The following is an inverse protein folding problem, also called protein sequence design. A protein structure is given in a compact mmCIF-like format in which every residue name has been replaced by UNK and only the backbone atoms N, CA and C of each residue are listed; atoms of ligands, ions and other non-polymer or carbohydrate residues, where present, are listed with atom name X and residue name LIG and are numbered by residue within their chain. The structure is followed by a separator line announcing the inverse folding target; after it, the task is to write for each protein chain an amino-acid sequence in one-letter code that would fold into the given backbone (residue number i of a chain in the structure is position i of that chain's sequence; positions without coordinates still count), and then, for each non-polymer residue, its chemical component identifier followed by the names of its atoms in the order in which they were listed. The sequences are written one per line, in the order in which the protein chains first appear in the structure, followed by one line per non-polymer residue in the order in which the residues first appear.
data_IF_326368330290
#
_entry.id   IF_326368330290
#
_cell.length_a   1.000
_cell.length_b   1.000
_cell.length_c   1.000
_cell.angle_alpha   90.00
_cell.angle_beta   90.00
_cell.angle_gamma   90.00
#
_symmetry.space_group_name_H-M   'P 1'
#
loop_
_entity.id
_entity.type
_entity.pdbx_description
1 polymer ?
#
# COMPACT_ATOMS: atom_id res chain seq x y z
N UNK A 1 23.22 10.44 -2.52
CA UNK A 1 22.34 9.44 -3.35
C UNK A 1 21.55 8.88 -2.05
N UNK A 2 20.63 8.81 -2.60
CA UNK A 2 19.52 8.17 -1.36
C UNK A 2 19.53 6.25 -1.67
N UNK A 3 19.22 5.36 -0.41
CA UNK A 3 19.85 4.28 -0.08
C UNK A 3 18.72 3.47 -0.57
N UNK A 4 19.32 2.53 -1.88
CA UNK A 4 17.93 1.67 -2.21
C UNK A 4 17.69 0.82 -1.04
N UNK A 5 16.41 0.25 -0.75
CA UNK A 5 16.03 -0.78 -0.03
C UNK A 5 15.96 -2.44 -0.11
N UNK A 6 16.78 -3.00 0.19
CA UNK A 6 16.81 -4.63 -0.27
C UNK A 6 15.66 -4.81 0.28
N UNK A 7 14.59 -5.24 -1.12
CA UNK A 7 13.33 -5.34 -0.57
C UNK A 7 12.70 -6.00 -2.20
N UNK A 8 12.58 -7.32 -2.18
CA UNK A 8 11.69 -7.43 -3.77
C UNK A 8 9.90 -7.37 -3.48
N UNK A 9 9.18 -6.19 -3.75
CA UNK A 9 8.05 -6.14 -2.73
C UNK A 9 6.99 -6.91 -4.46
N UNK A 10 5.85 -7.59 -3.80
CA UNK A 10 5.11 -8.53 -5.00
C UNK A 10 3.77 -7.61 -4.65
N UNK A 11 2.82 -7.60 -5.72
CA UNK A 11 1.44 -6.99 -5.69
C UNK A 11 0.60 -7.89 -4.18
N UNK A 12 0.11 -7.20 -3.40
CA UNK A 12 -0.73 -7.67 -1.96
C UNK A 12 0.26 -7.89 -0.52
N UNK A 13 1.45 -7.13 -0.87
CA UNK A 13 2.46 -6.56 0.34
C UNK A 13 1.64 -5.25 0.66
N UNK A 14 1.68 -5.40 1.98
CA UNK A 14 1.20 -4.22 2.94
C UNK A 14 2.83 -3.33 3.41
N UNK A 15 3.14 -2.18 2.91
CA UNK A 15 4.21 -1.54 3.64
C UNK A 15 3.82 -0.11 3.79
N UNK A 16 4.88 -0.08 4.89
CA UNK A 16 5.04 1.83 5.19
C UNK A 16 5.50 2.22 4.71
N UNK A 17 4.91 3.61 3.99
CA UNK A 17 5.52 4.56 3.10
C UNK A 17 4.79 5.97 3.60
N UNK A 18 5.68 7.25 3.43
CA UNK A 18 5.56 8.45 3.60
C UNK A 18 4.63 8.86 2.06
N UNK A 19 3.20 8.62 2.00
CA UNK A 19 2.34 8.54 1.13
C UNK A 19 2.06 9.89 0.95
N UNK A 20 2.65 10.40 -0.76
CA UNK A 20 2.15 11.98 -0.98
C UNK A 20 0.91 12.42 -0.85
N UNK A 21 0.68 13.44 -0.44
CA UNK A 21 -0.60 14.03 -0.26
C UNK A 21 -1.64 14.16 -0.95
N UNK A 22 -0.77 14.59 -2.83
CA UNK A 22 -1.12 15.14 -3.76
C UNK A 22 -1.01 14.40 -4.69
N UNK A 23 -1.58 14.16 -5.75
CA UNK A 23 -1.40 13.24 -6.93
C UNK A 23 -0.64 13.79 -7.84
N UNK A 24 -0.11 14.81 -7.70
CA UNK A 24 0.93 15.61 -8.75
C UNK A 24 2.39 15.71 -7.73
N UNK A 25 2.40 15.33 -6.15
CA UNK A 25 3.14 15.62 -5.51
C UNK A 25 4.47 14.64 -5.82
N UNK A 26 5.65 15.30 -6.07
CA UNK A 26 7.16 14.66 -6.57
C UNK A 26 7.77 15.08 -4.81
N UNK A 27 7.23 14.67 -3.94
CA UNK A 27 7.91 14.61 -2.38
C UNK A 27 7.26 13.89 -1.61
N UNK A 28 7.90 13.02 -0.57
CA UNK A 28 7.25 12.87 0.20
C UNK A 28 6.54 13.23 1.21
N UNK A 29 5.04 12.93 1.45
CA UNK A 29 4.26 12.95 2.78
C UNK A 29 4.86 13.19 4.13
N UNK A 30 3.82 14.25 4.92
CA UNK A 30 4.71 14.02 5.92
C UNK A 30 4.40 13.07 6.95
N UNK A 31 3.36 11.98 6.13
CA UNK A 31 3.09 11.00 7.36
C UNK A 31 3.57 9.88 7.44
N UNK A 32 3.72 8.86 8.01
CA UNK A 32 4.21 7.17 7.47
C UNK A 32 2.64 6.48 7.47
N UNK A 33 2.26 6.01 6.35
CA UNK A 33 0.70 5.42 6.42
C UNK A 33 1.43 3.51 5.74
N UNK A 34 0.52 3.03 6.34
CA UNK A 34 0.03 1.87 5.62
C UNK A 34 -0.11 2.16 4.06
N UNK A 35 0.31 1.38 3.14
CA UNK A 35 -0.24 1.45 1.66
C UNK A 35 0.64 0.11 0.99
N UNK A 36 -1.04 -0.51 0.33
CA UNK A 36 -1.16 -1.59 -0.61
C UNK A 36 0.02 -1.72 -1.88
N UNK A 37 0.86 -2.40 -1.90
CA UNK A 37 1.63 -2.74 -3.05
C UNK A 37 0.39 -2.94 -3.98
N UNK A 38 0.22 -2.42 -4.67
CA UNK A 38 -0.58 -2.86 -6.45
C UNK A 38 0.47 -3.25 -7.70
N UNK A 39 1.50 -2.79 -7.74
CA UNK A 39 2.38 -3.31 -9.16
C UNK A 39 4.00 -2.94 -9.00
N UNK A 40 4.58 -3.54 -9.41
CA UNK A 40 6.29 -3.29 -9.46
C UNK A 40 6.94 -3.06 -10.58
N UNK A 41 7.50 -2.17 -10.96
CA UNK A 41 8.36 -1.57 -11.91
C UNK A 41 9.24 -2.86 -12.72
N UNK A 42 9.37 -2.58 -13.94
CA UNK A 42 9.85 -3.62 -14.67
C UNK A 42 11.73 -3.87 -13.97
N UNK A 43 11.94 -3.15 -13.86
CA UNK A 43 13.74 -2.90 -13.01
C UNK A 43 13.80 -3.04 -11.36
N UNK A 44 12.54 -3.35 -10.91
CA UNK A 44 12.16 -3.58 -9.72
C UNK A 44 12.74 -2.14 -8.71
N UNK A 45 12.92 -1.02 -9.42
CA UNK A 45 13.08 0.59 -8.51
C UNK A 45 12.17 1.58 -8.11
N UNK A 46 11.13 1.09 -8.59
CA UNK A 46 9.78 1.45 -8.22
C UNK A 46 8.62 0.51 -7.83
N UNK A 47 8.09 1.22 -6.96
CA UNK A 47 6.32 0.38 -6.08
C UNK A 47 5.47 0.95 -7.09
N UNK A 48 4.30 0.74 -6.95
CA UNK A 48 2.63 1.20 -7.54
C UNK A 48 1.95 0.95 -6.63
N UNK A 49 2.20 2.25 -5.37
CA UNK A 49 1.29 1.75 -4.23
C UNK A 49 0.12 2.61 -3.85
N UNK A 50 -1.31 1.54 -3.55
CA UNK A 50 -2.98 2.45 -2.94
C UNK A 50 -2.17 3.00 -1.54
N UNK A 51 -2.96 4.21 -1.45
CA UNK A 51 -3.39 4.97 -0.29
C UNK A 51 -4.46 4.08 0.71
N UNK A 52 -3.70 3.76 1.70
CA UNK A 52 -4.60 2.83 3.10
C UNK A 52 -5.05 4.27 4.07
N UNK A 53 -6.70 3.67 4.74
CA UNK A 53 -6.75 5.28 5.32
C UNK A 53 -7.39 4.01 6.41
N UNK A 54 -7.28 4.38 7.56
CA UNK A 54 -8.49 3.83 8.84
C UNK A 54 -9.30 4.96 8.93
N UNK A 55 -9.42 6.02 8.58
CA UNK A 55 -10.70 6.82 8.94
C UNK A 55 -12.09 6.97 7.79
N UNK A 56 -13.11 6.93 7.98
CA UNK A 56 -14.33 6.45 7.26
C UNK A 56 -14.74 5.26 6.57
N UNK A 57 -13.82 4.15 6.80
CA UNK A 57 -14.42 3.08 6.99
C UNK A 57 -15.87 2.24 6.76
N UNK A 58 -16.15 2.62 7.10
CA UNK A 58 -17.87 2.47 7.01
C UNK A 58 -18.75 2.49 5.65
N UNK A 59 -17.78 3.23 4.74
CA UNK A 59 -17.94 3.57 3.40
C UNK A 59 -17.18 3.69 2.41
N UNK A 60 -17.47 2.47 1.33
CA UNK A 60 -16.47 2.29 0.23
C UNK A 60 -17.32 3.05 -0.76
N UNK A 61 -15.87 3.62 -1.50
CA UNK A 61 -16.28 3.89 -3.11
C UNK A 61 -16.03 3.24 -3.83
N UNK A 62 -16.21 3.37 -5.44
CA UNK A 62 -15.72 2.55 -6.28
C UNK A 62 -14.46 2.32 -6.09
N UNK A 63 -13.67 1.23 -6.42
CA UNK A 63 -12.37 0.86 -6.90
C UNK A 63 -11.35 0.69 -4.87
N UNK A 64 -12.23 1.38 -3.76
CA UNK A 64 -11.98 0.70 -3.06
C UNK A 64 -12.32 -0.76 -1.95
N UNK A 65 -11.29 -0.99 -1.21
CA UNK A 65 -12.20 -2.18 -0.61
C UNK A 65 -11.62 -1.80 1.05
N UNK A 66 -12.04 -3.03 2.11
CA UNK A 66 -11.60 -2.79 3.54
C UNK A 66 -10.88 -4.42 3.77
N UNK A 67 -9.98 -3.78 4.70
CA UNK A 67 -9.57 -5.01 5.84
C UNK A 67 -9.97 -4.69 7.38
N UNK A 68 -10.89 -5.68 7.75
CA UNK A 68 -11.19 -5.37 8.90
C UNK A 68 -11.51 -6.62 9.59
N UNK A 69 -11.99 -7.44 9.55
CA UNK A 69 -11.47 -8.71 10.19
C UNK A 69 -9.87 -9.26 10.69
N UNK A 70 -10.09 -9.72 11.87
CA UNK A 70 -9.00 -9.92 12.87
C UNK A 70 -7.52 -10.29 12.13
N UNK A 71 -8.35 -11.85 11.70
CA UNK A 71 -7.32 -12.56 10.75
C UNK A 71 -6.49 -11.92 10.00
N UNK A 72 -7.28 -10.53 8.70
CA UNK A 72 -6.92 -10.45 7.63
C UNK A 72 -6.04 -8.93 8.35
N UNK A 73 -6.64 -8.48 9.48
CA UNK A 73 -5.96 -7.37 9.47
C UNK A 73 -4.28 -7.75 10.66
N UNK A 74 -3.87 -8.82 11.16
CA UNK A 74 -3.26 -9.32 11.75
C UNK A 74 -1.99 -10.00 10.54
N UNK A 75 -2.52 -10.33 9.68
CA UNK A 75 -1.68 -10.73 8.40
C UNK A 75 -1.54 -9.26 8.09
N UNK A 76 -2.08 -8.53 7.44
CA UNK A 76 -1.87 -7.66 7.43
C UNK A 76 -0.69 -6.56 7.93
N UNK A 77 -0.89 -6.32 8.98
CA UNK A 77 -0.03 -5.66 10.09
C UNK A 77 -0.88 -4.64 10.67
N UNK A 78 -1.89 -4.45 10.45
CA UNK A 78 -2.70 -3.35 10.73
C UNK A 78 -3.52 -3.69 11.85
N UNK A 79 -3.67 -2.42 12.94
CA UNK A 79 -3.70 -2.32 14.29
C UNK A 79 -5.56 -1.68 14.25
N UNK A 80 -5.75 -1.26 13.47
CA UNK A 80 -7.33 -0.72 13.14
C UNK A 80 -7.81 -1.29 11.37
N UNK A 81 -9.08 -1.19 11.37
CA UNK A 81 -9.85 -1.41 10.13
C UNK A 81 -9.02 -0.14 9.57
N UNK A 82 -8.86 -0.83 7.89
CA UNK A 82 -8.42 0.07 7.20
C UNK A 82 -9.02 -0.28 5.46
N UNK A 83 -9.48 1.04 5.27
CA UNK A 83 -9.58 0.18 3.37
C UNK A 83 -8.40 1.32 2.50
N UNK A 84 -8.08 0.46 1.41
CA UNK A 84 -7.35 0.75 0.58
C UNK A 84 -7.98 1.37 -0.55
N UNK A 85 -7.85 2.52 -1.39
CA UNK A 85 -8.16 3.21 -2.00
C UNK A 85 -7.48 3.42 -3.52
N UNK A 86 -7.83 2.53 -4.54
CA UNK A 86 -7.46 2.36 -5.41
C UNK A 86 -7.36 3.58 -6.29
N UNK A 87 -7.94 3.96 -6.08
CA UNK A 87 -8.47 5.89 -6.74
C UNK A 87 -7.14 6.85 -6.47
N UNK A 88 -6.94 5.89 -5.87
CA UNK A 88 -5.41 7.40 -4.77
C UNK A 88 -3.98 6.33 -4.91
N UNK A 89 -3.50 6.30 -6.05
CA UNK A 89 -2.30 5.46 -6.85
C UNK A 89 -1.30 6.36 -6.51
N UNK A 90 0.25 6.02 -6.45
CA UNK A 90 1.49 6.65 -7.22
C UNK A 90 2.54 5.26 -6.97
N UNK A 91 2.99 5.74 -8.41
CA UNK A 91 4.34 5.20 -8.62
C UNK A 91 5.75 5.47 -7.46
N UNK A 92 6.35 5.15 -6.42
CA UNK A 92 7.36 5.58 -5.49
C UNK A 92 8.51 4.66 -5.91
N UNK A 93 9.68 5.84 -5.60
CA UNK A 93 10.83 5.31 -5.44
C UNK A 93 11.42 4.51 -4.30
N UNK A 94 12.02 3.26 -4.76
CA UNK A 94 12.06 2.08 -3.36
C UNK A 94 13.40 2.12 -2.95
N UNK A 95 13.27 3.51 -2.28
CA UNK A 95 14.50 3.57 -0.93
C UNK A 95 13.68 4.24 0.21
N UNK A 96 14.60 4.49 1.13
CA UNK A 96 14.36 5.22 2.60
C UNK A 96 13.98 6.45 2.26
N UNK A 97 13.97 7.35 1.00
CA UNK A 97 13.27 8.14 1.54
C UNK A 97 11.45 8.10 1.02
N UNK A 98 10.96 7.32 0.54
CA UNK A 98 9.80 6.84 0.44
C UNK A 98 9.41 6.00 1.41
N UNK A 99 9.94 4.61 2.03
CA UNK A 99 9.30 3.74 2.19
C UNK A 99 10.38 3.79 3.84
N UNK A 100 9.43 3.14 4.93
CA UNK A 100 10.34 3.12 6.06
C UNK A 100 9.85 1.64 7.10
N UNK A 101 11.19 1.22 7.57
CA UNK A 101 11.10 -0.07 8.26
C UNK A 101 9.75 -0.08 9.29
N UNK A 102 9.50 -1.03 9.55
CA UNK A 102 8.27 -0.58 10.72
C UNK A 102 9.20 -0.93 11.99
N UNK A 103 8.50 -0.53 13.12
CA UNK A 103 9.54 -0.75 14.35
C UNK A 103 9.22 -2.25 14.72
N UNK A 104 8.42 -2.99 14.30
CA UNK A 104 8.41 -4.65 14.60
C UNK A 104 8.10 -5.01 12.91
N UNK A 105 9.66 -5.43 13.08
CA UNK A 105 10.90 -6.28 11.72
C UNK A 105 10.37 -7.45 11.59
N UNK A 106 8.49 -7.62 11.65
CA UNK A 106 8.51 -9.20 10.85
C UNK A 106 9.02 -9.72 10.25
N UNK A 107 9.35 -9.02 8.85
CA UNK A 107 9.99 -9.60 7.46
C UNK A 107 11.66 -8.82 7.41
N UNK A 108 12.13 -9.03 8.75
CA UNK A 108 13.50 -7.84 8.63
C UNK A 108 13.79 -6.88 8.93
N UNK A 109 14.72 -5.90 7.71
CA UNK A 109 14.82 -4.65 7.44
C UNK A 109 14.61 -4.03 6.33
N UNK A 110 12.95 -4.16 6.11
CA UNK A 110 12.73 -3.52 4.41
C UNK A 110 11.43 -3.53 5.17
N UNK A 111 10.78 -2.36 4.49
CA UNK A 111 9.53 -1.78 4.66
C UNK A 111 8.05 -2.24 4.82
N UNK A 112 8.03 -3.71 4.87
CA UNK A 112 6.73 -5.09 4.61
C UNK A 112 6.50 -5.08 5.81
N UNK A 113 5.27 -4.79 6.19
CA UNK A 113 4.65 -5.31 7.52
C UNK A 113 3.59 -6.25 7.43
N UNK A 114 3.22 -6.57 6.34
CA UNK A 114 2.54 -7.30 5.98
C UNK A 114 1.84 -7.68 4.58
N UNK A 115 1.02 -8.91 4.60
CA UNK A 115 0.36 -9.05 3.29
C UNK A 115 -1.10 -9.09 3.32
N UNK A 116 -1.39 -8.95 2.17
CA UNK A 116 -3.01 -9.64 2.20
C UNK A 116 -3.49 -10.38 2.17
N UNK A 117 -4.71 -11.19 2.83
CA UNK A 117 -5.51 -12.23 2.71
C UNK A 117 -5.68 -13.10 1.48
N UNK A 118 -5.44 -14.11 1.60
CA UNK A 118 -6.04 -14.93 0.55
C UNK A 118 -7.26 -14.18 -0.08
N UNK A 119 -7.91 -14.31 1.03
CA UNK A 119 -9.27 -14.02 1.06
C UNK A 119 -9.85 -12.66 0.68
N UNK A 120 -8.66 -11.70 0.60
CA UNK A 120 -8.83 -10.15 0.19
C UNK A 120 -8.55 -9.71 -1.42
N UNK A 121 -7.62 -11.11 -2.12
CA UNK A 121 -6.86 -10.96 -3.36
C UNK A 121 -8.17 -11.06 -4.51
N UNK A 122 -9.62 -11.17 -4.08
CA UNK A 122 -10.61 -10.77 -5.04
C UNK A 122 -10.78 -9.32 -5.24
N UNK A 123 -11.04 -9.13 -3.77
CA UNK A 123 -11.61 -7.41 -3.21
C UNK A 123 -10.51 -5.97 -4.32
N UNK A 124 -8.86 -6.39 -4.12
CA UNK A 124 -8.33 -6.34 -4.94
C UNK A 124 -8.55 -5.91 -6.29
N UNK A 125 -8.53 -7.50 -6.65
CA UNK A 125 -9.05 -7.42 -8.15
C UNK A 125 -10.02 -7.08 -8.89
N UNK A 126 -11.26 -6.99 -8.26
CA UNK A 126 -12.14 -6.13 -8.82
C UNK A 126 -11.85 -5.05 -8.29
N UNK A 127 -11.46 -4.36 -7.24
CA UNK A 127 -10.94 -2.28 -7.24
C UNK A 127 -10.15 -2.34 -8.15
N UNK A 128 -9.26 -3.13 -8.70
CA UNK A 128 -8.21 -2.97 -9.74
C UNK A 128 -9.02 -2.69 -10.87
N UNK A 129 -10.20 -3.87 -11.50
CA UNK A 129 -10.53 -4.23 -12.42
C UNK A 129 -11.60 -2.68 -12.81
N UNK A 130 -12.57 -2.22 -11.29
CA UNK A 130 -13.45 -1.18 -11.19
C UNK A 130 -12.49 -0.04 -12.08
N UNK A 131 -11.22 0.34 -11.55
CA UNK A 131 -10.13 1.45 -11.83
C UNK A 131 -10.00 1.45 -12.97
N UNK A 132 -9.39 0.30 -13.85
CA UNK A 132 -9.44 0.16 -15.71
C UNK A 132 -10.25 0.32 -16.05
N UNK A 133 -11.90 0.22 -15.72
CA UNK A 133 -12.59 0.64 -16.56
C UNK A 133 -13.35 1.84 -16.69
N UNK A 134 -12.58 2.63 -15.23
CA UNK A 134 -13.54 4.16 -14.65
C UNK A 134 -12.49 5.00 -15.81
N UNK A 135 -11.56 4.80 -16.58
CA UNK A 135 -10.30 5.50 -17.15
C UNK A 135 -10.83 6.75 -16.91
N UNK A 136 -9.57 6.94 -15.65
CA UNK A 136 -9.09 8.40 -15.54
C UNK A 136 -8.14 8.46 -15.96
#
# INVERSE_FOLDING_TARGET
MKRATPFQPVPGDIVFCKFPEALAATCPGPKIRPALVVDVSKDGNRVYVAYGTSQRTEQLYPGEFRVDDAASMEMAGLCKPTKFALCRKHWLALNEEWFVVPHKRRFGQCPKMGELSESLAPHMARAVETMRAARF
#
